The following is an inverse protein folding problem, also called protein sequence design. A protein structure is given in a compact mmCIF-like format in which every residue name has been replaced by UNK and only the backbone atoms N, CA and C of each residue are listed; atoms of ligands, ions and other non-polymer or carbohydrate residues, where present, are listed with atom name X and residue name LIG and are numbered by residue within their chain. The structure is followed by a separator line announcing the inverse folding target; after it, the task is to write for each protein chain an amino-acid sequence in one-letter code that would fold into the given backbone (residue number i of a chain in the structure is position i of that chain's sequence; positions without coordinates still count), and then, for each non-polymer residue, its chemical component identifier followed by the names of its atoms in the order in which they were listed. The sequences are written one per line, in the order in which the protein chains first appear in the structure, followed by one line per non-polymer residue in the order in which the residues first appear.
data_IF_002776072087
#
_entry.id   IF_002776072087
#
_cell.length_a   1.000
_cell.length_b   1.000
_cell.length_c   1.000
_cell.angle_alpha   90.00
_cell.angle_beta   90.00
_cell.angle_gamma   90.00
#
_symmetry.space_group_name_H-M   'P 1'
#
loop_
_entity.id
_entity.type
_entity.pdbx_description
1 polymer ?
#
# COMPACT_ATOMS: atom_id res chain seq x y z
N UNK A 1 8.23 42.29 0.19
CA UNK A 1 8.24 41.86 2.13
C UNK A 1 6.53 41.83 2.67
N UNK A 2 6.11 40.51 3.17
CA UNK A 2 6.68 39.29 3.07
C UNK A 2 5.70 37.85 2.53
N UNK A 3 5.73 37.17 1.74
CA UNK A 3 5.04 35.91 1.52
C UNK A 3 5.75 35.22 2.51
N UNK A 4 4.64 34.46 3.69
CA UNK A 4 5.06 33.42 4.30
C UNK A 4 3.65 32.69 5.09
N UNK A 5 3.72 31.44 4.37
CA UNK A 5 3.12 30.41 4.80
C UNK A 5 2.18 30.17 6.65
N UNK A 6 0.80 29.37 5.90
CA UNK A 6 0.15 29.31 7.57
C UNK A 6 1.15 28.16 7.84
N UNK A 7 1.61 28.18 9.02
CA UNK A 7 2.24 27.40 10.51
C UNK A 7 1.69 26.35 10.02
N UNK A 8 2.79 25.24 9.33
CA UNK A 8 2.99 23.93 10.18
C UNK A 8 3.32 23.64 11.37
N UNK A 9 3.08 23.69 12.21
CA UNK A 9 3.59 22.93 13.78
C UNK A 9 2.93 23.01 15.07
N UNK A 10 1.78 22.28 15.09
CA UNK A 10 1.40 21.89 16.74
C UNK A 10 1.32 20.29 16.79
N UNK A 11 2.29 19.46 16.31
CA UNK A 11 2.69 18.07 16.66
C UNK A 11 1.65 17.25 16.44
N UNK A 12 1.54 17.03 15.07
CA UNK A 12 1.10 15.61 14.42
C UNK A 12 2.18 15.15 13.96
N UNK A 13 2.41 13.64 14.13
CA UNK A 13 3.77 12.88 13.25
C UNK A 13 3.60 13.20 11.65
N UNK A 14 4.31 12.95 11.09
CA UNK A 14 4.15 13.12 9.42
C UNK A 14 3.86 11.45 9.08
N UNK A 15 3.43 10.82 8.02
CA UNK A 15 3.40 9.59 7.36
C UNK A 15 4.54 9.26 7.39
N UNK A 16 5.69 9.60 6.97
CA UNK A 16 6.76 9.48 6.94
C UNK A 16 7.66 9.33 8.37
N UNK A 17 7.29 9.82 9.28
CA UNK A 17 7.81 9.63 10.39
C UNK A 17 7.00 8.33 11.17
N UNK A 18 5.88 8.26 10.88
CA UNK A 18 5.73 7.07 11.91
C UNK A 18 5.22 5.74 10.76
N UNK A 19 5.56 5.90 9.31
CA UNK A 19 5.72 4.59 8.38
C UNK A 19 6.62 3.71 8.94
N UNK A 20 6.21 2.22 8.68
CA UNK A 20 6.90 0.99 8.63
C UNK A 20 7.56 0.44 7.54
N UNK A 21 8.50 -0.34 7.71
CA UNK A 21 9.36 -1.10 6.98
C UNK A 21 7.88 -1.77 5.56
N UNK A 22 7.69 -1.40 4.27
CA UNK A 22 6.84 -1.91 3.32
C UNK A 22 6.49 -3.15 3.13
N UNK A 23 7.26 -4.08 4.21
CA UNK A 23 6.79 -5.56 3.76
C UNK A 23 7.46 -5.82 2.37
N UNK A 24 6.92 -7.12 1.93
CA UNK A 24 7.49 -8.06 0.57
C UNK A 24 6.43 -7.38 -0.59
N UNK A 25 7.53 -6.69 -1.24
CA UNK A 25 7.17 -6.17 -2.88
C UNK A 25 7.16 -6.76 -3.50
N UNK A 26 6.21 -7.13 -4.56
CA UNK A 26 5.72 -8.31 -5.92
C UNK A 26 5.63 -7.81 -7.40
N UNK A 27 6.13 -8.11 -8.69
CA UNK A 27 5.82 -7.24 -9.81
C UNK A 27 3.96 -7.46 -10.18
N UNK A 28 3.70 -6.78 -10.80
CA UNK A 28 2.24 -6.61 -11.03
C UNK A 28 2.31 -7.88 -12.04
N UNK A 29 3.04 -8.57 -12.83
CA UNK A 29 2.79 -9.73 -13.47
C UNK A 29 3.33 -10.94 -12.64
N UNK A 30 3.06 -10.88 -11.50
CA UNK A 30 3.40 -12.15 -10.48
C UNK A 30 2.09 -12.63 -10.37
N UNK A 31 2.34 -14.30 -10.47
CA UNK A 31 0.81 -15.46 -10.08
C UNK A 31 0.45 -15.23 -9.21
N UNK A 32 -0.89 -15.19 -8.54
CA UNK A 32 -1.61 -15.57 -7.99
C UNK A 32 -0.94 -16.45 -6.47
N UNK A 33 -1.10 -17.40 -6.93
CA UNK A 33 -0.40 -18.75 -6.18
C UNK A 33 1.06 -18.06 -5.91
N UNK A 34 1.99 -17.96 -6.41
CA UNK A 34 2.76 -17.35 -6.51
C UNK A 34 2.98 -15.97 -5.03
N UNK A 35 2.23 -15.26 -5.14
CA UNK A 35 2.24 -13.80 -4.53
C UNK A 35 1.70 -14.42 -3.32
N UNK A 36 0.44 -15.22 -2.88
CA UNK A 36 0.29 -15.95 -1.95
C UNK A 36 1.21 -16.86 -0.98
N UNK A 37 2.03 -17.28 -1.93
CA UNK A 37 3.15 -17.95 -1.15
C UNK A 37 4.18 -17.37 -0.95
N UNK A 38 4.56 -15.92 -1.18
CA UNK A 38 5.53 -14.69 -0.80
C UNK A 38 5.26 -14.13 0.44
N UNK A 39 3.74 -14.11 0.45
CA UNK A 39 3.03 -13.15 1.67
C UNK A 39 3.11 -14.38 2.61
N UNK A 40 2.81 -16.15 2.81
CA UNK A 40 2.81 -16.80 3.64
C UNK A 40 4.63 -17.31 4.34
N UNK A 41 5.50 -17.23 3.42
CA UNK A 41 6.30 -17.44 3.79
C UNK A 41 7.52 -15.90 4.36
N UNK A 42 6.98 -14.69 3.71
CA UNK A 42 6.98 -13.63 4.97
C UNK A 42 6.57 -13.42 6.17
N UNK A 43 5.64 -13.91 6.43
CA UNK A 43 4.59 -14.09 7.50
C UNK A 43 3.93 -12.84 7.54
N UNK A 44 3.52 -11.98 6.46
CA UNK A 44 2.80 -10.85 6.11
C UNK A 44 1.83 -10.72 6.10
N UNK A 45 0.93 -9.61 6.62
CA UNK A 45 -0.62 -9.53 6.15
C UNK A 45 -1.04 -9.18 4.57
N UNK A 46 0.08 -8.54 4.13
CA UNK A 46 -0.24 -7.63 2.50
C UNK A 46 1.04 -7.95 1.98
N UNK A 47 0.72 -7.67 0.64
CA UNK A 47 1.71 -7.25 -0.13
C UNK A 47 1.58 -5.96 -0.90
N UNK A 48 2.77 -5.48 -0.75
CA UNK A 48 2.85 -4.38 -2.11
C UNK A 48 2.80 -4.34 -3.42
N UNK A 49 2.43 -4.07 -4.54
CA UNK A 49 2.25 -4.61 -5.81
C UNK A 49 2.96 -3.27 -6.53
N UNK A 50 4.30 -3.82 -7.47
CA UNK A 50 4.88 -2.24 -8.22
C UNK A 50 5.22 -2.70 -9.73
N UNK A 51 5.10 -1.99 -10.20
CA UNK A 51 5.00 -2.05 -12.09
C UNK A 51 6.61 -2.44 -12.49
N UNK A 52 6.72 -2.43 -13.93
CA UNK A 52 7.76 -2.88 -14.19
C UNK A 52 8.74 -1.92 -13.79
N UNK A 53 8.72 -0.07 -14.20
CA UNK A 53 9.65 0.45 -13.06
C UNK A 53 9.95 0.74 -11.77
N UNK A 54 9.24 -0.13 -11.01
CA UNK A 54 9.07 -0.57 -9.68
C UNK A 54 8.59 0.94 -8.81
N UNK A 55 7.66 1.41 -9.26
CA UNK A 55 6.46 2.25 -8.56
C UNK A 55 5.35 1.80 -7.97
N UNK A 56 4.94 1.59 -6.60
CA UNK A 56 3.73 1.30 -6.47
C UNK A 56 1.95 1.12 -6.72
N UNK A 57 2.17 0.37 -7.20
CA UNK A 57 0.68 0.36 -8.53
C UNK A 57 -0.51 -0.27 -7.09
N UNK A 58 -0.12 -0.39 -5.75
CA UNK A 58 -1.12 -0.63 -5.17
C UNK A 58 -0.73 -1.76 -3.68
N UNK A 59 -2.06 -2.11 -2.96
CA UNK A 59 -1.71 -3.15 -1.99
C UNK A 59 -2.63 -4.41 -2.13
N UNK A 60 -2.13 -5.12 -1.73
CA UNK A 60 -3.44 -6.66 -1.86
C UNK A 60 -3.25 -7.63 -0.65
N UNK A 61 -3.77 -7.66 -0.22
CA UNK A 61 -4.05 -8.48 0.88
C UNK A 61 -4.15 -10.24 1.05
N UNK A 62 -4.03 -10.35 2.22
CA UNK A 62 -4.45 -12.19 1.90
C UNK A 62 -5.57 -12.73 1.81
N UNK A 63 -6.63 -11.95 1.93
CA UNK A 63 -8.10 -11.85 2.13
C UNK A 63 -8.29 -12.12 0.59
N UNK A 64 -8.20 -10.69 0.10
CA UNK A 64 -8.31 -10.45 -1.23
C UNK A 64 -7.59 -11.26 -2.19
N UNK A 65 -6.16 -11.77 -2.04
CA UNK A 65 -5.85 -12.85 -2.90
C UNK A 65 -6.72 -13.63 -2.41
N UNK A 66 -6.79 -14.93 -1.24
CA UNK A 66 -7.78 -15.99 -1.29
C UNK A 66 -9.29 -15.85 -1.65
N UNK A 67 -10.14 -14.25 -2.22
CA UNK A 67 -11.07 -14.62 -2.62
C UNK A 67 -10.79 -14.69 -4.00
N UNK A 68 -10.17 -14.18 -4.98
CA UNK A 68 -10.17 -14.03 -6.05
C UNK A 68 -9.35 -15.56 -6.36
N UNK A 69 -8.73 -16.34 -6.21
CA UNK A 69 -8.35 -17.85 -6.34
C UNK A 69 -9.79 -18.77 -6.31
N UNK A 70 -10.72 -18.36 -5.41
CA UNK A 70 -12.09 -19.14 -5.57
C UNK A 70 -12.90 -18.11 -6.59
N UNK A 71 -12.67 -17.54 -7.21
CA UNK A 71 -13.30 -16.93 -8.19
C UNK A 71 -13.26 -18.36 -9.65
N UNK A 72 -14.45 -18.26 -10.13
CA UNK A 72 -14.61 -18.66 -11.59
C UNK A 72 -14.26 -18.69 -12.64
N UNK A 73 -13.44 -17.23 -12.98
CA UNK A 73 -12.53 -16.77 -14.39
C UNK A 73 -10.96 -16.89 -13.19
N UNK A 74 -11.08 -16.96 -12.18
CA UNK A 74 -9.39 -17.89 -11.79
C UNK A 74 -8.67 -19.20 -12.89
N UNK A 75 -7.89 -18.58 -13.06
CA UNK A 75 -6.53 -19.96 -13.32
C UNK A 75 -5.45 -19.77 -12.98
N UNK A 76 -4.53 -20.73 -13.08
CA UNK A 76 -3.07 -20.66 -12.30
C UNK A 76 -2.06 -19.62 -12.97
N UNK A 77 -2.66 -19.37 -14.40
CA UNK A 77 -1.72 -18.15 -14.71
C UNK A 77 -2.18 -16.41 -14.72
N UNK A 78 -3.33 -16.66 -13.63
CA UNK A 78 -3.65 -15.33 -13.51
C UNK A 78 -3.03 -14.23 -12.52
N UNK A 79 -2.29 -13.22 -13.19
CA UNK A 79 -1.63 -12.35 -13.01
C UNK A 79 -2.27 -11.11 -11.69
N UNK A 80 -1.38 -10.46 -11.09
CA UNK A 80 -1.70 -9.65 -9.86
C UNK A 80 -2.29 -8.16 -10.67
N UNK A 81 -2.13 -7.86 -11.89
CA UNK A 81 -2.88 -7.00 -12.76
C UNK A 81 -3.79 -7.36 -12.90
N UNK A 82 -4.18 -8.40 -13.27
CA UNK A 82 -5.89 -8.89 -13.89
C UNK A 82 -6.83 -8.60 -12.82
N UNK A 83 -6.30 -8.82 -11.13
CA UNK A 83 -7.08 -8.90 -10.33
C UNK A 83 -7.71 -7.03 -9.71
N UNK A 84 -8.80 -7.05 -9.14
CA UNK A 84 -9.27 -5.81 -8.48
C UNK A 84 -8.82 -5.52 -7.26
N UNK A 85 -7.93 -4.56 -6.71
CA UNK A 85 -7.57 -3.94 -5.94
C UNK A 85 -6.93 -2.55 -5.43
N UNK A 86 -6.90 -2.58 -4.20
CA UNK A 86 -6.63 -1.19 -3.74
C UNK A 86 -5.48 -0.38 -4.73
N UNK A 87 -5.65 0.29 -5.25
CA UNK A 87 -4.44 1.07 -5.93
C UNK A 87 -4.26 2.48 -5.36
N UNK A 88 -4.76 2.95 -4.33
CA UNK A 88 -4.98 4.69 -4.24
C UNK A 88 -6.37 5.47 -4.10
N UNK A 89 -5.99 6.39 -3.65
CA UNK A 89 -4.84 7.30 -3.34
C UNK A 89 -3.82 6.68 -2.52
N UNK A 90 -2.77 7.04 -2.82
CA UNK A 90 -1.72 6.38 -1.38
C UNK A 90 -1.41 8.00 -0.79
N UNK A 91 -0.57 7.69 0.44
CA UNK A 91 0.01 8.82 1.35
C UNK A 91 1.49 9.28 0.73
N UNK A 92 1.55 10.85 1.11
CA UNK A 92 2.52 11.02 0.72
C UNK A 92 3.46 11.13 2.51
N UNK A 93 4.69 10.94 2.21
CA UNK A 93 5.62 11.21 3.33
C UNK A 93 5.39 12.44 4.31
N UNK A 94 4.62 13.46 3.03
CA UNK A 94 4.65 15.07 4.49
C UNK A 94 3.03 14.80 4.59
N UNK A 95 2.39 14.17 4.13
CA UNK A 95 0.54 13.72 4.73
C UNK A 95 1.05 13.90 6.54
N UNK A 96 0.18 14.68 6.91
CA UNK A 96 0.12 14.47 8.87
C UNK A 96 -0.63 12.99 8.61
N UNK A 97 -0.26 12.22 9.76
CA UNK A 97 -0.36 11.08 10.04
C UNK A 97 -2.05 10.30 10.41
N UNK A 98 -2.32 11.72 11.13
CA UNK A 98 -4.10 11.43 11.44
C UNK A 98 -4.70 11.80 9.86
N UNK A 99 -4.60 12.79 8.76
CA UNK A 99 -5.21 12.98 7.86
C UNK A 99 -4.81 11.54 6.91
N UNK A 100 -3.60 10.58 7.12
CA UNK A 100 -2.98 9.51 6.31
C UNK A 100 -4.53 8.29 7.28
N UNK A 101 -4.17 8.09 8.13
CA UNK A 101 -5.14 7.39 8.89
C UNK A 101 -6.64 7.72 8.67
N UNK A 102 -7.25 8.84 8.65
CA UNK A 102 -8.31 9.24 8.36
C UNK A 102 -9.06 8.65 7.35
N UNK A 103 -8.07 8.78 5.97
CA UNK A 103 -8.35 8.60 5.12
C UNK A 103 -8.08 6.66 4.52
N UNK A 104 -7.46 6.23 5.60
CA UNK A 104 -7.56 4.85 5.90
C UNK A 104 -9.13 4.59 6.31
N UNK A 105 -9.26 4.74 7.58
CA UNK A 105 -10.88 4.39 7.89
C UNK A 105 -11.94 5.20 6.82
N UNK A 106 -11.98 6.07 6.32
CA UNK A 106 -12.75 5.87 5.14
C UNK A 106 -12.94 5.47 3.88
N UNK A 107 -12.11 4.16 3.86
CA UNK A 107 -11.78 3.87 2.45
C UNK A 107 -11.94 1.99 3.04
N UNK A 108 -11.89 1.95 4.07
CA UNK A 108 -12.13 1.04 5.31
C UNK A 108 -10.47 -0.32 5.44
N UNK A 109 -9.42 0.46 5.17
CA UNK A 109 -7.95 0.23 4.77
C UNK A 109 -7.26 -0.03 6.33
N UNK A 110 -6.82 -0.99 6.64
CA UNK A 110 -5.73 -0.87 7.79
C UNK A 110 -4.13 -0.46 7.39
N UNK A 111 -3.72 -0.68 6.52
CA UNK A 111 -2.42 -0.26 5.49
C UNK A 111 -2.91 0.68 4.38
N UNK A 112 -1.72 2.21 4.60
CA UNK A 112 -1.39 2.73 3.09
C UNK A 112 -0.25 3.01 2.82
N UNK A 113 0.39 2.62 1.77
CA UNK A 113 1.60 3.06 1.40
C UNK A 113 1.78 4.27 1.52
N UNK A 114 3.24 4.73 1.58
CA UNK A 114 3.66 5.80 1.90
C UNK A 114 4.30 5.88 0.28
N UNK A 115 4.41 7.12 -0.56
CA UNK A 115 4.90 7.05 -2.04
C UNK A 115 5.78 8.06 -1.78
N UNK A 116 6.88 7.96 -2.55
CA UNK A 116 7.70 9.18 -2.29
C UNK A 116 7.21 9.61 -4.27
N UNK A 117 7.91 11.04 -4.58
CA UNK A 117 7.30 11.78 -5.28
C UNK A 117 8.21 11.25 -6.51
N UNK A 118 8.86 10.07 -7.17
CA UNK A 118 8.96 9.49 -7.67
C UNK A 118 8.62 8.26 -7.95
N UNK A 119 7.35 8.08 -7.20
CA UNK A 119 6.23 6.90 -7.13
C UNK A 119 6.99 5.63 -6.46
N UNK A 120 7.78 5.78 -5.70
CA UNK A 120 8.46 4.38 -5.16
C UNK A 120 7.34 4.30 -3.76
N UNK A 121 7.53 2.69 -3.50
CA UNK A 121 7.14 3.11 -1.96
C UNK A 121 8.33 2.93 -0.71
N UNK A 122 8.35 3.91 0.01
CA UNK A 122 9.46 4.60 1.24
C UNK A 122 8.89 3.52 1.91
N UNK A 123 7.68 3.34 2.36
CA UNK A 123 6.79 2.69 3.91
C UNK A 123 5.25 2.11 3.63
N UNK A 124 5.30 2.06 4.72
CA UNK A 124 3.61 2.10 5.11
C UNK A 124 3.26 2.43 6.52
N UNK A 125 2.11 3.16 6.18
CA UNK A 125 1.43 3.74 7.77
C UNK A 125 0.47 2.31 7.61
N UNK A 126 0.29 2.17 8.56
CA UNK A 126 -0.76 0.77 9.28
C UNK A 126 -1.51 1.75 10.52
N UNK A 127 -2.80 1.07 10.31
CA UNK A 127 -4.22 1.79 11.59
C UNK A 127 -3.81 0.59 12.88
N UNK A 128 -3.11 1.12 13.42
CA UNK A 128 -3.26 0.64 14.94
C UNK A 128 -4.34 0.99 15.61
N UNK A 129 -5.26 -0.01 16.22
CA UNK A 129 -6.79 -0.71 16.48
C UNK A 129 -6.29 -0.02 17.86
#
# INVERSE_FOLDING_TARGET
MLQSYPQADCSGKAAGDVMSATGPQVDDDMIVDVALSVLIGARAGYLLVRDEDGRCMGLITRSQLTAHRQGSWYTEETRLRDLIYDRGPFTSPVTPAHDAERAMRQRALRASPVIGEDGHALGVVVLTH
#
